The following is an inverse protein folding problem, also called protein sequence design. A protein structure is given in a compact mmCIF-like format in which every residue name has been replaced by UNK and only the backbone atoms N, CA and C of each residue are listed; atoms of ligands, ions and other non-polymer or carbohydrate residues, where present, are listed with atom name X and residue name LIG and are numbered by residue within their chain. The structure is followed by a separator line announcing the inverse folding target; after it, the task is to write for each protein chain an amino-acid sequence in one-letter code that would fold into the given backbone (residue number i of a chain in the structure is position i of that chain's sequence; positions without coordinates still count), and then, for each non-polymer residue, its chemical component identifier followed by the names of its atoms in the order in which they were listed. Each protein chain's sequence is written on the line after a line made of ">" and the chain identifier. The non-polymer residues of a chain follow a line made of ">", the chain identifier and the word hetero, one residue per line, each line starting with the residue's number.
data_IF_526391053833
#
_entry.id   IF_526391053833
#
_cell.length_a   1.000
_cell.length_b   1.000
_cell.length_c   1.000
_cell.angle_alpha   90.00
_cell.angle_beta   90.00
_cell.angle_gamma   90.00
#
_symmetry.space_group_name_H-M   'P 1'
#
loop_
_entity.id
_entity.type
_entity.pdbx_description
1 polymer ?
#
# COMPACT_ATOMS: atom_id res chain seq x y z
N UNK A 1 15.11 23.45 -81.64
CA UNK A 1 16.08 23.97 -80.29
C UNK A 1 15.03 24.60 -79.97
N UNK A 2 14.51 24.66 -78.24
CA UNK A 2 14.13 24.72 -77.07
C UNK A 2 14.07 26.06 -76.61
N UNK A 3 13.07 27.05 -76.92
CA UNK A 3 13.46 28.22 -76.46
C UNK A 3 13.88 28.97 -75.00
N UNK A 4 14.88 29.16 -74.92
CA UNK A 4 15.42 29.82 -73.44
C UNK A 4 14.17 30.00 -71.68
N UNK A 5 13.21 30.44 -71.97
CA UNK A 5 12.56 30.20 -71.20
C UNK A 5 11.82 28.82 -70.40
N UNK A 6 11.81 28.10 -71.44
CA UNK A 6 11.49 26.83 -71.02
C UNK A 6 12.37 26.10 -70.49
N UNK A 7 13.47 25.90 -70.85
CA UNK A 7 14.70 25.84 -70.23
C UNK A 7 14.24 26.08 -68.56
N UNK A 8 14.20 27.21 -68.35
CA UNK A 8 13.93 27.88 -66.46
C UNK A 8 13.09 27.17 -66.19
N UNK A 9 11.73 27.37 -67.33
CA UNK A 9 10.62 26.62 -65.91
C UNK A 9 11.08 24.99 -65.81
N UNK A 10 11.79 24.47 -66.87
CA UNK A 10 12.28 23.11 -66.35
C UNK A 10 12.95 23.06 -64.96
N UNK A 11 13.93 23.72 -64.96
CA UNK A 11 14.96 23.48 -64.12
C UNK A 11 14.62 23.94 -62.56
N UNK A 12 13.13 24.82 -62.91
CA UNK A 12 12.08 25.59 -61.57
C UNK A 12 11.60 24.27 -61.47
N UNK A 13 10.75 23.88 -62.14
CA UNK A 13 10.04 22.29 -61.74
C UNK A 13 10.67 21.45 -61.07
N UNK A 14 12.16 20.90 -61.69
CA UNK A 14 12.73 19.80 -61.22
C UNK A 14 13.35 20.57 -59.84
N UNK A 15 13.81 21.98 -59.91
CA UNK A 15 14.12 22.10 -58.26
C UNK A 15 12.67 21.83 -56.82
N UNK A 16 11.71 22.45 -57.56
CA UNK A 16 10.42 22.42 -56.82
C UNK A 16 10.00 21.04 -56.26
N UNK A 17 10.65 19.68 -57.34
CA UNK A 17 9.95 18.24 -57.05
C UNK A 17 10.97 17.59 -56.37
N UNK A 18 12.70 17.88 -56.76
CA UNK A 18 13.78 17.65 -55.57
C UNK A 18 13.12 17.89 -54.19
N UNK A 19 13.32 19.15 -53.75
CA UNK A 19 12.58 20.06 -52.55
C UNK A 19 11.41 19.32 -52.39
N UNK A 20 10.39 18.80 -52.56
CA UNK A 20 9.42 18.35 -51.99
C UNK A 20 9.45 16.83 -51.78
N UNK A 21 10.42 16.08 -52.55
CA UNK A 21 10.52 14.46 -52.64
C UNK A 21 11.34 14.47 -51.18
N UNK A 22 12.38 15.77 -51.04
CA UNK A 22 13.46 15.47 -50.16
C UNK A 22 12.60 15.85 -48.49
N UNK A 23 11.70 16.68 -48.39
CA UNK A 23 11.14 16.96 -47.73
C UNK A 23 9.87 15.78 -46.99
N UNK A 24 9.28 15.26 -47.85
CA UNK A 24 7.91 13.79 -47.87
C UNK A 24 8.89 12.75 -47.16
N UNK A 25 10.65 12.48 -47.79
CA UNK A 25 11.36 11.64 -47.29
C UNK A 25 11.95 11.80 -45.88
N UNK A 26 12.41 13.37 -45.87
CA UNK A 26 12.70 13.14 -44.46
C UNK A 26 11.41 13.98 -42.75
N UNK A 27 10.49 13.86 -43.60
CA UNK A 27 9.30 13.90 -42.40
C UNK A 27 8.83 12.37 -42.53
N UNK A 28 8.76 11.32 -43.20
CA UNK A 28 8.65 10.47 -43.09
C UNK A 28 9.97 9.53 -42.12
N UNK A 29 10.66 9.89 -42.24
CA UNK A 29 11.86 9.59 -41.61
C UNK A 29 11.73 9.64 -40.09
N UNK A 30 11.31 10.96 -40.00
CA UNK A 30 11.35 11.64 -38.50
C UNK A 30 10.14 10.91 -37.61
N UNK A 31 8.81 10.80 -38.08
CA UNK A 31 7.98 10.18 -38.29
C UNK A 31 8.14 8.85 -37.62
N UNK A 32 9.10 7.79 -38.50
CA UNK A 32 9.56 6.30 -38.13
C UNK A 32 10.26 6.12 -37.02
N UNK A 33 11.33 7.59 -36.83
CA UNK A 33 11.85 7.67 -35.39
C UNK A 33 11.00 7.79 -34.26
N UNK A 34 10.45 8.94 -34.26
CA UNK A 34 9.64 9.25 -33.45
C UNK A 34 8.36 8.15 -33.08
N UNK A 35 7.69 7.32 -33.99
CA UNK A 35 6.81 6.06 -33.81
C UNK A 35 7.67 4.97 -32.88
N UNK A 36 8.96 4.58 -33.52
CA UNK A 36 9.78 3.85 -32.75
C UNK A 36 10.13 4.25 -31.34
N UNK A 37 10.53 5.41 -30.78
CA UNK A 37 10.35 6.16 -29.45
C UNK A 37 9.11 5.78 -28.82
N UNK A 38 8.33 5.88 -29.47
CA UNK A 38 6.81 5.89 -28.74
C UNK A 38 6.57 4.26 -28.59
N UNK A 39 6.82 3.58 -29.04
CA UNK A 39 6.40 2.24 -29.11
C UNK A 39 7.73 1.54 -27.93
N UNK A 40 8.80 1.60 -27.87
CA UNK A 40 9.55 1.42 -27.08
C UNK A 40 9.32 2.04 -25.46
N UNK A 41 9.22 3.27 -25.70
CA UNK A 41 8.39 3.93 -24.27
C UNK A 41 7.19 3.10 -23.58
N UNK A 42 6.05 2.82 -24.87
CA UNK A 42 5.24 2.00 -24.47
C UNK A 42 5.34 0.37 -23.93
N UNK A 43 6.22 0.13 -24.71
CA UNK A 43 6.66 -1.85 -24.16
C UNK A 43 7.30 -1.30 -22.84
N UNK A 44 8.07 -0.49 -22.25
CA UNK A 44 8.52 -0.14 -20.89
C UNK A 44 7.67 0.21 -19.65
N UNK A 45 6.86 0.86 -20.43
CA UNK A 45 5.86 1.32 -19.25
C UNK A 45 5.18 0.07 -18.92
N UNK A 46 4.90 -0.63 -20.23
CA UNK A 46 3.37 -2.05 -20.14
C UNK A 46 4.53 -3.06 -18.98
N UNK A 47 6.00 -3.29 -19.00
CA UNK A 47 7.04 -4.29 -18.20
C UNK A 47 6.67 -3.59 -16.98
N UNK A 48 7.01 -2.21 -16.65
CA UNK A 48 6.76 -1.87 -15.38
C UNK A 48 5.60 -2.36 -14.17
N UNK A 49 4.65 -2.05 -15.37
CA UNK A 49 3.34 -2.21 -14.77
C UNK A 49 3.13 -3.70 -13.86
N UNK A 50 3.81 -4.59 -15.35
CA UNK A 50 3.30 -5.95 -15.00
C UNK A 50 4.27 -6.38 -13.94
N UNK A 51 5.96 -6.06 -13.84
CA UNK A 51 6.37 -6.17 -12.84
C UNK A 51 5.63 -5.50 -11.22
N UNK A 52 5.09 -4.50 -11.20
CA UNK A 52 4.33 -3.61 -9.83
C UNK A 52 2.89 -4.79 -10.16
N UNK A 53 2.05 -5.27 -10.55
CA UNK A 53 1.16 -5.85 -10.51
C UNK A 53 2.13 -7.13 -9.80
N UNK A 54 2.78 -7.83 -9.89
CA UNK A 54 3.18 -9.17 -9.58
C UNK A 54 3.98 -9.43 -8.31
N UNK A 55 3.96 -7.47 -8.01
CA UNK A 55 4.79 -6.85 -6.73
C UNK A 55 3.61 -6.87 -5.94
N UNK A 56 2.70 -6.41 -5.92
CA UNK A 56 1.53 -6.38 -5.50
C UNK A 56 0.72 -7.81 -5.09
N UNK A 57 0.71 -8.96 -6.00
CA UNK A 57 -0.32 -9.80 -5.60
C UNK A 57 0.90 -10.64 -4.69
N UNK A 58 2.12 -10.63 -4.64
CA UNK A 58 2.95 -11.05 -3.89
C UNK A 58 2.95 -10.84 -2.29
N UNK A 59 2.55 -9.14 -2.22
CA UNK A 59 2.87 -8.83 -0.79
C UNK A 59 1.54 -8.97 -0.23
N UNK A 60 0.64 -8.79 -1.24
CA UNK A 60 -0.94 -8.91 -0.47
C UNK A 60 -0.76 -10.51 -0.19
N UNK A 61 -0.62 -11.52 -1.01
CA UNK A 61 -1.06 -13.02 -0.19
C UNK A 61 -0.28 -13.03 0.87
N UNK A 62 1.16 -12.77 1.39
CA UNK A 62 1.82 -12.90 2.50
C UNK A 62 1.35 -12.28 3.60
N UNK A 63 0.73 -11.21 2.87
CA UNK A 63 -0.23 -10.26 4.02
C UNK A 63 -1.21 -11.28 4.57
N UNK A 64 -2.17 -11.64 4.01
CA UNK A 64 -3.48 -12.00 4.14
C UNK A 64 -2.78 -13.67 5.07
N UNK A 65 -1.53 -13.99 4.58
CA UNK A 65 -1.16 -15.64 5.54
C UNK A 65 -0.57 -15.05 6.81
N UNK A 66 -0.04 -14.21 6.41
CA UNK A 66 0.59 -13.39 8.35
C UNK A 66 -0.61 -13.22 8.86
N UNK A 67 -1.68 -12.79 8.71
CA UNK A 67 -2.52 -12.18 9.31
C UNK A 67 -3.50 -12.82 9.49
N UNK A 68 -4.23 -14.22 8.96
CA UNK A 68 -4.84 -15.55 8.85
C UNK A 68 -3.84 -15.95 10.70
N UNK A 69 -2.58 -16.10 10.20
CA UNK A 69 -1.65 -16.68 11.22
C UNK A 69 -1.86 -16.10 12.72
N UNK A 70 -2.15 -14.47 12.94
CA UNK A 70 -2.13 -13.65 14.31
C UNK A 70 -3.32 -13.62 14.44
N UNK A 71 -4.61 -14.13 13.95
CA UNK A 71 -5.74 -14.08 14.09
C UNK A 71 -6.27 -15.75 14.75
N UNK A 72 -5.21 -16.86 14.46
CA UNK A 72 -5.95 -18.47 14.72
C UNK A 72 -5.06 -18.12 16.00
N UNK A 73 -4.14 -17.47 16.45
CA UNK A 73 -2.99 -17.38 17.80
C UNK A 73 -4.12 -16.54 18.45
N UNK A 74 -4.10 -15.37 18.18
CA UNK A 74 -5.06 -14.37 19.51
C UNK A 74 -6.38 -14.99 19.57
N UNK A 75 -7.31 -15.76 18.16
CA UNK A 75 -8.91 -16.26 18.99
C UNK A 75 -8.52 -17.23 20.16
N UNK A 76 -7.00 -18.46 19.29
CA UNK A 76 -6.83 -19.26 20.28
C UNK A 76 -6.39 -18.57 21.67
N UNK A 77 -5.66 -17.71 22.24
CA UNK A 77 -5.46 -16.89 23.84
C UNK A 77 -6.78 -16.74 24.21
N UNK A 78 -7.76 -16.25 23.41
CA UNK A 78 -8.88 -15.24 24.26
C UNK A 78 -9.56 -16.60 24.26
N UNK A 79 -9.75 -17.65 23.62
CA UNK A 79 -10.66 -18.74 24.33
C UNK A 79 -9.84 -19.35 25.22
N UNK A 80 -8.57 -19.53 25.76
CA UNK A 80 -7.75 -20.20 26.70
C UNK A 80 -8.12 -19.25 28.41
N UNK A 81 -8.59 -17.70 27.90
CA UNK A 81 -8.29 -17.01 29.27
C UNK A 81 -9.29 -17.93 30.37
N UNK A 82 -10.10 -18.48 29.98
CA UNK A 82 -10.43 -18.63 31.44
C UNK A 82 -10.18 -19.86 32.20
N UNK A 83 -9.02 -20.11 30.86
CA UNK A 83 -8.01 -21.67 32.11
C UNK A 83 -7.04 -20.89 32.94
N UNK A 84 -6.26 -19.85 32.32
CA UNK A 84 -5.45 -19.10 33.05
C UNK A 84 -5.96 -18.11 33.92
N UNK A 85 -7.37 -17.62 34.18
CA UNK A 85 -7.83 -16.71 34.55
C UNK A 85 -9.31 -17.89 35.36
N UNK A 86 -9.14 -18.79 36.32
CA UNK A 86 -10.42 -19.60 36.51
C UNK A 86 -11.67 -18.34 38.06
N UNK A 87 -12.72 -19.31 37.34
CA UNK A 87 -13.69 -18.57 38.29
C UNK A 87 -13.56 -18.03 39.68
N UNK A 88 -12.60 -18.40 40.77
CA UNK A 88 -12.22 -18.58 41.54
C UNK A 88 -11.31 -17.16 41.67
N UNK A 89 -10.25 -17.41 40.90
CA UNK A 89 -9.86 -15.92 40.93
C UNK A 89 -10.46 -14.31 40.35
N UNK A 90 -11.52 -14.45 39.55
CA UNK A 90 -13.01 -13.43 39.10
C UNK A 90 -13.18 -12.88 40.66
N UNK A 91 -13.38 -14.00 41.44
CA UNK A 91 -14.45 -14.13 42.26
C UNK A 91 -13.48 -13.18 43.48
N UNK A 92 -12.18 -13.39 43.68
CA UNK A 92 -11.22 -12.96 44.95
C UNK A 92 -10.49 -11.17 44.21
N UNK A 93 -10.75 -10.96 43.02
CA UNK A 93 -9.89 -9.90 42.39
C UNK A 93 -11.28 -9.20 41.26
N UNK A 94 -11.30 -7.79 41.93
CA UNK A 94 -11.86 -7.04 41.13
C UNK A 94 -10.98 -5.58 40.50
N UNK A 95 -11.09 -5.13 39.60
CA UNK A 95 -10.25 -3.93 39.44
C UNK A 95 -10.99 -2.74 39.56
N UNK A 96 -10.69 -1.75 39.88
CA UNK A 96 -11.13 -0.52 40.54
C UNK A 96 -11.31 0.19 39.36
N UNK A 97 -12.09 1.34 39.50
CA UNK A 97 -12.94 2.04 38.59
C UNK A 97 -11.50 3.21 37.83
N UNK A 98 -10.46 2.92 38.51
CA UNK A 98 -9.98 3.96 37.63
C UNK A 98 -8.98 3.23 36.88
N UNK A 99 -8.53 2.41 37.09
CA UNK A 99 -8.02 1.57 36.05
C UNK A 99 -8.64 1.32 34.83
N UNK A 100 -10.73 1.26 34.97
CA UNK A 100 -11.22 1.30 34.01
C UNK A 100 -11.14 2.70 32.97
N UNK A 101 -11.49 3.92 33.96
CA UNK A 101 -10.92 4.82 33.19
C UNK A 101 -9.98 5.45 32.47
N UNK A 102 -8.70 5.05 33.21
CA UNK A 102 -7.79 5.14 32.82
C UNK A 102 -7.16 4.56 31.26
N UNK A 103 -7.48 3.13 31.05
CA UNK A 103 -7.80 2.40 29.70
C UNK A 103 -8.47 2.78 28.99
N UNK A 104 -9.78 3.44 29.25
CA UNK A 104 -10.70 3.86 28.20
C UNK A 104 -10.23 5.01 27.97
N UNK A 105 -9.56 6.05 28.78
CA UNK A 105 -9.17 7.88 28.44
C UNK A 105 -7.72 6.85 27.38
N UNK A 106 -7.28 5.87 27.32
CA UNK A 106 -5.95 5.51 27.22
C UNK A 106 -6.30 4.95 25.68
N UNK A 107 -7.41 4.38 25.26
CA UNK A 107 -8.18 3.87 24.17
C UNK A 107 -8.43 4.85 23.30
N UNK A 108 -9.20 6.06 23.74
CA UNK A 108 -9.60 6.83 23.19
C UNK A 108 -8.31 7.86 22.65
N UNK A 109 -7.53 7.92 23.26
CA UNK A 109 -6.39 8.84 23.23
C UNK A 109 -6.44 9.96 24.20
N UNK A 110 -7.77 10.21 25.07
CA UNK A 110 -7.84 11.45 25.82
C UNK A 110 -6.98 11.05 27.17
N UNK A 111 -6.57 12.21 27.62
CA UNK A 111 -5.95 12.51 29.59
C UNK A 111 -7.48 11.82 30.18
N UNK A 112 -7.11 11.06 31.42
CA UNK A 112 -7.88 11.06 32.10
C UNK A 112 -8.00 12.11 33.49
N UNK A 113 -9.31 12.88 33.43
CA UNK A 113 -9.21 13.42 35.00
C UNK A 113 -8.41 13.02 36.04
N UNK A 114 -8.08 13.56 36.72
CA UNK A 114 -7.38 12.86 37.80
C UNK A 114 -8.50 13.10 39.35
N UNK A 115 -9.14 11.53 39.79
CA UNK A 115 -9.90 12.21 40.71
C UNK A 115 -9.54 11.39 41.27
N UNK A 116 -9.63 12.00 42.69
CA UNK A 116 -9.10 11.95 44.41
C UNK A 116 -9.41 10.45 44.78
N UNK A 117 -10.80 10.34 44.58
CA UNK A 117 -11.53 9.17 45.68
C UNK A 117 -12.18 8.35 45.10
N UNK A 118 -12.97 8.82 43.79
CA UNK A 118 -13.95 7.95 42.91
C UNK A 118 -13.47 7.12 42.26
N UNK A 119 -11.95 6.71 41.67
CA UNK A 119 -11.36 5.76 41.13
C UNK A 119 -10.82 4.34 42.41
N UNK A 120 -10.97 4.50 43.65
CA UNK A 120 -10.67 3.41 44.44
C UNK A 120 -11.89 2.38 44.15
N UNK A 121 -13.40 2.61 44.10
CA UNK A 121 -14.29 1.95 44.44
C UNK A 121 -14.07 0.57 43.35
N UNK A 122 -14.37 -0.47 43.68
CA UNK A 122 -14.64 -1.42 42.59
C UNK A 122 -15.59 -1.13 41.38
N UNK A 123 -14.76 -1.70 40.01
CA UNK A 123 -15.79 -1.50 39.04
C UNK A 123 -16.84 -2.49 38.76
N UNK A 124 -16.50 -3.43 39.34
CA UNK A 124 -17.60 -4.68 39.22
C UNK A 124 -17.45 -5.58 38.38
N UNK A 125 -15.95 -5.56 37.58
CA UNK A 125 -15.56 -5.83 36.08
C UNK A 125 -14.20 -7.31 36.47
N UNK A 126 -14.91 -8.37 36.57
CA UNK A 126 -14.13 -9.78 36.03
C UNK A 126 -12.95 -9.72 35.69
N UNK A 127 -11.68 -10.13 36.54
CA UNK A 127 -10.15 -10.43 36.03
C UNK A 127 -10.21 -10.74 34.80
N UNK A 128 -10.63 -12.07 34.39
CA UNK A 128 -10.86 -12.64 33.15
C UNK A 128 -11.31 -12.14 31.96
N UNK A 129 -12.67 -10.92 32.06
CA UNK A 129 -12.82 -9.87 31.01
C UNK A 129 -12.01 -8.88 31.07
N UNK A 130 -11.10 -8.60 31.99
CA UNK A 130 -10.01 -7.52 31.59
C UNK A 130 -9.05 -8.34 30.45
N UNK A 131 -8.29 -9.74 31.17
CA UNK A 131 -7.19 -10.23 30.15
C UNK A 131 -8.14 -10.88 28.99
N UNK A 132 -9.32 -10.80 28.52
CA UNK A 132 -10.19 -10.97 27.06
C UNK A 132 -9.45 -9.43 26.62
N UNK A 133 -9.99 -8.45 26.88
CA UNK A 133 -10.22 -7.58 26.18
C UNK A 133 -8.34 -7.04 25.87
N UNK A 134 -7.42 -7.57 26.68
CA UNK A 134 -5.80 -7.28 26.57
C UNK A 134 -5.40 -8.20 26.02
N UNK A 135 -5.81 -9.12 25.53
CA UNK A 135 -5.78 -10.08 24.57
C UNK A 135 -6.23 -9.53 23.29
N UNK A 136 -6.97 -9.39 23.14
CA UNK A 136 -8.08 -8.83 21.73
C UNK A 136 -7.57 -7.43 21.40
N UNK A 137 -6.61 -6.67 22.66
CA UNK A 137 -6.33 -5.61 21.70
C UNK A 137 -4.46 -5.57 21.38
N UNK A 138 -3.55 -6.96 21.87
CA UNK A 138 -2.47 -7.53 21.55
C UNK A 138 -3.30 -7.95 20.12
N UNK A 139 -3.87 -9.17 19.82
CA UNK A 139 -4.41 -9.57 18.53
C UNK A 139 -4.18 -8.25 17.42
N UNK A 140 -4.97 -7.40 17.91
CA UNK A 140 -5.14 -5.95 16.66
C UNK A 140 -3.93 -5.27 16.95
N UNK A 141 -3.53 -4.90 17.64
CA UNK A 141 -1.69 -4.36 17.34
C UNK A 141 -0.83 -5.19 16.58
N UNK A 142 -0.88 -6.22 16.51
CA UNK A 142 -0.36 -7.64 15.76
C UNK A 142 -0.81 -7.43 14.05
N UNK A 143 -1.81 -7.38 14.34
CA UNK A 143 -2.30 -7.20 12.71
C UNK A 143 -2.06 -5.75 11.99
N UNK A 144 -2.22 -5.34 12.88
CA UNK A 144 -1.71 -3.28 12.83
C UNK A 144 -0.28 -3.35 11.93
N UNK A 145 0.80 -4.20 12.89
CA UNK A 145 1.83 -4.74 12.45
C UNK A 145 2.30 -4.98 11.26
N UNK A 146 1.44 -6.41 10.98
CA UNK A 146 1.71 -6.78 10.21
C UNK A 146 1.11 -6.02 8.41
N UNK A 147 0.17 -5.16 8.64
CA UNK A 147 -0.21 -3.98 7.81
C UNK A 147 0.85 -3.36 7.17
N UNK A 148 1.61 -2.90 8.57
CA UNK A 148 2.64 -1.68 8.34
C UNK A 148 3.43 -2.41 7.43
N UNK A 149 4.24 -3.74 8.10
CA UNK A 149 5.17 -4.47 7.43
C UNK A 149 5.03 -4.82 6.14
N UNK A 150 3.64 -4.86 5.27
CA UNK A 150 3.27 -4.96 4.41
C UNK A 150 3.53 -3.89 3.39
N UNK A 151 2.77 -3.13 3.92
CA UNK A 151 2.94 -1.50 3.63
C UNK A 151 4.45 -1.34 3.06
N UNK A 152 5.43 -1.11 3.88
CA UNK A 152 6.54 -1.02 4.30
C UNK A 152 7.33 -1.67 2.70
N UNK A 153 7.09 -3.33 2.78
CA UNK A 153 8.11 -4.04 1.84
C UNK A 153 6.83 -3.48 0.43
N UNK A 154 5.69 -2.95 0.52
CA UNK A 154 5.30 -2.87 -1.20
C UNK A 154 5.52 -1.94 -1.54
N UNK A 155 5.91 -0.69 -0.98
CA UNK A 155 6.72 0.54 -1.03
C UNK A 155 8.01 0.19 -1.79
N UNK A 156 8.37 -0.65 -1.05
CA UNK A 156 9.95 -1.05 -1.49
C UNK A 156 10.23 -2.05 -3.17
N UNK A 157 9.51 -3.27 -2.86
CA UNK A 157 9.18 -3.69 -4.65
C UNK A 157 8.67 -3.00 -4.95
N UNK A 158 7.80 -1.38 -5.46
CA UNK A 158 7.15 -0.49 -6.04
C UNK A 158 8.40 -0.09 -6.80
N UNK A 159 9.20 0.55 -5.72
CA UNK A 159 10.69 1.39 -6.21
C UNK A 159 11.45 0.39 -7.05
N UNK A 160 11.76 -0.77 -6.35
CA UNK A 160 12.91 -1.61 -7.29
C UNK A 160 12.24 -2.06 -9.16
N UNK A 161 10.65 -1.88 -8.53
CA UNK A 161 9.98 -2.88 -9.95
C UNK A 161 10.16 -1.08 -10.96
N UNK A 162 10.20 0.17 -10.38
CA UNK A 162 10.15 0.73 -11.13
C UNK A 162 11.47 1.14 -11.89
N UNK A 163 12.67 0.90 -11.07
CA UNK A 163 14.22 1.33 -11.58
C UNK A 163 15.01 0.59 -12.33
N UNK A 164 14.50 -0.71 -12.33
CA UNK A 164 14.67 -2.10 -13.80
C UNK A 164 13.66 -1.61 -15.04
#
# INVERSE_FOLDING_TARGET
>A
MIPWPYRLLALAALGVALIGFGWIKGASHAQAQWDAAVQKQTLQVATIRERQAQATVKVVTQYVDRVRVVREKGDTIIKEVPVYVPVQADAACTINRGFVRLHDAAATGELPEPTRDAGAAAAGIALSAVAGTVAANYQTCHENAEQLRALQTWVTEMKVASEQ
#
